data_IF_373621248650
#
_entry.id   IF_373621248650
#
_cell.length_a   1.000
_cell.length_b   1.000
_cell.length_c   1.000
_cell.angle_alpha   90.00
_cell.angle_beta   90.00
_cell.angle_gamma   90.00
#
_symmetry.space_group_name_H-M   'P 1'
#
loop_
_entity.id
_entity.type
_entity.pdbx_description
1 polymer ?
#
# COMPACT_ATOMS: atom_id res chain seq x y z
N UNK A 1 -21.17 -19.53 1.57
CA UNK A 1 -20.95 -18.81 2.34
C UNK A 1 -19.98 -19.50 3.41
N UNK A 2 -18.59 -19.42 3.67
CA UNK A 2 -18.00 -20.30 4.71
C UNK A 2 -18.31 -19.66 6.23
N UNK A 3 -19.10 -20.51 6.60
CA UNK A 3 -19.07 -19.38 8.03
C UNK A 3 -17.99 -20.15 9.24
N UNK A 4 -17.48 -21.19 8.69
CA UNK A 4 -16.70 -21.66 10.00
C UNK A 4 -16.26 -20.49 10.40
N UNK A 5 -15.33 -19.97 10.14
CA UNK A 5 -14.43 -18.79 10.63
C UNK A 5 -14.98 -17.55 11.60
N UNK A 6 -16.20 -17.56 11.60
CA UNK A 6 -18.17 -16.51 12.02
C UNK A 6 -18.22 -17.16 13.37
N UNK A 7 -18.18 -18.88 13.35
CA UNK A 7 -18.66 -19.55 14.04
C UNK A 7 -17.56 -19.92 15.47
N UNK A 8 -16.38 -20.04 14.56
CA UNK A 8 -14.87 -20.11 15.58
C UNK A 8 -14.66 -18.52 16.28
N UNK A 9 -14.82 -18.11 15.57
CA UNK A 9 -14.59 -16.03 15.91
C UNK A 9 -15.74 -15.99 17.32
N UNK A 10 -17.09 -16.43 17.47
CA UNK A 10 -18.36 -16.25 17.78
C UNK A 10 -17.60 -17.12 19.47
N UNK A 11 -17.50 -18.31 19.30
CA UNK A 11 -17.07 -19.29 19.86
C UNK A 11 -15.52 -18.83 21.00
N UNK A 12 -14.63 -18.23 20.35
CA UNK A 12 -13.81 -17.47 21.09
C UNK A 12 -14.27 -16.41 22.22
N UNK A 13 -14.77 -15.31 21.31
CA UNK A 13 -15.64 -14.42 21.99
C UNK A 13 -16.43 -14.56 23.42
N UNK A 14 -17.20 -16.20 23.14
CA UNK A 14 -17.95 -16.28 24.32
C UNK A 14 -17.45 -16.77 25.22
N UNK A 15 -16.02 -17.43 25.01
CA UNK A 15 -15.04 -18.04 25.85
C UNK A 15 -14.18 -16.54 26.86
N UNK A 16 -14.36 -15.61 25.98
CA UNK A 16 -13.47 -13.94 27.32
C UNK A 16 -14.49 -14.28 28.50
N UNK A 17 -13.39 -13.51 29.21
CA UNK A 17 -13.82 -12.95 30.42
C UNK A 17 -15.17 -11.57 30.38
N UNK A 18 -15.59 -10.94 31.04
CA UNK A 18 -16.35 -9.58 30.70
C UNK A 18 -14.92 -8.64 30.43
N UNK A 19 -14.22 -8.33 31.51
CA UNK A 19 -13.42 -7.64 31.37
C UNK A 19 -12.57 -7.53 29.78
N UNK A 20 -12.20 -8.84 29.18
CA UNK A 20 -11.83 -8.85 27.89
C UNK A 20 -12.39 -8.46 26.70
N UNK A 21 -13.87 -8.97 27.11
CA UNK A 21 -14.81 -8.50 26.48
C UNK A 21 -14.95 -6.55 26.52
N UNK A 22 -14.91 -5.88 27.07
CA UNK A 22 -14.95 -4.57 27.40
C UNK A 22 -13.74 -4.10 26.51
N UNK A 23 -12.52 -4.80 26.52
CA UNK A 23 -11.12 -4.39 25.97
C UNK A 23 -11.17 -4.71 24.65
N UNK A 24 -12.29 -5.37 24.03
CA UNK A 24 -12.29 -6.08 23.11
C UNK A 24 -13.11 -4.88 22.16
N UNK A 25 -14.14 -4.56 22.45
CA UNK A 25 -15.42 -3.85 21.95
C UNK A 25 -13.97 -2.52 22.19
N UNK A 26 -13.65 -1.65 22.87
CA UNK A 26 -13.26 -0.33 23.09
C UNK A 26 -11.77 -0.29 21.85
N UNK A 27 -11.50 -1.78 21.85
CA UNK A 27 -10.23 -1.62 20.43
C UNK A 27 -10.75 -1.67 19.24
N UNK A 28 -11.70 -2.55 19.68
CA UNK A 28 -12.65 -2.26 17.64
C UNK A 28 -13.37 -0.90 17.35
N UNK A 29 -14.01 -0.21 19.11
CA UNK A 29 -14.32 0.96 18.65
C UNK A 29 -13.06 1.86 18.09
N UNK A 30 -11.85 1.70 18.34
CA UNK A 30 -11.16 2.82 18.20
C UNK A 30 -9.87 2.11 16.53
N UNK A 31 -10.86 1.45 16.38
CA UNK A 31 -10.30 0.82 15.36
C UNK A 31 -11.51 1.38 13.88
N UNK A 32 -12.92 1.26 14.51
CA UNK A 32 -14.28 1.82 13.77
C UNK A 32 -14.15 3.37 14.32
N UNK A 33 -13.00 4.04 14.44
CA UNK A 33 -13.58 5.17 14.23
C UNK A 33 -13.08 5.13 13.00
N UNK A 34 -14.07 6.91 12.45
CA UNK A 34 -13.65 6.84 10.51
C UNK A 34 -12.11 7.09 10.45
N UNK A 35 -11.05 6.14 10.06
CA UNK A 35 -10.05 6.78 9.52
C UNK A 35 -10.53 7.35 8.66
N UNK A 36 -10.29 8.63 8.60
CA UNK A 36 -10.46 9.86 7.16
C UNK A 36 -10.54 8.97 5.96
N UNK A 37 -12.02 8.57 5.22
CA UNK A 37 -12.05 8.05 3.84
C UNK A 37 -10.89 7.95 3.70
N UNK A 38 -10.47 6.78 3.01
CA UNK A 38 -9.13 6.68 2.34
C UNK A 38 -8.45 7.73 1.97
N UNK A 39 -7.30 8.26 1.96
CA UNK A 39 -6.83 9.08 1.12
C UNK A 39 -6.49 8.74 -0.34
N UNK A 40 -7.11 9.02 -1.44
CA UNK A 40 -7.19 8.43 -2.97
C UNK A 40 -5.41 9.00 -2.96
N UNK A 41 -5.04 7.44 -3.42
CA UNK A 41 -3.67 7.48 -3.58
C UNK A 41 -3.32 8.54 -4.48
N UNK A 42 -2.07 9.16 -4.23
CA UNK A 42 -1.20 10.12 -5.08
C UNK A 42 -1.62 10.65 -6.63
N UNK A 43 -1.45 9.28 -6.85
CA UNK A 43 -1.57 8.86 -8.55
C UNK A 43 -3.07 9.07 -9.32
N UNK A 44 -4.15 9.55 -8.16
CA UNK A 44 -5.07 10.06 -8.58
C UNK A 44 -6.00 11.26 -8.07
N UNK A 45 -5.24 12.30 -7.66
CA UNK A 45 -5.22 13.13 -6.96
C UNK A 45 -3.98 14.10 -7.10
N UNK A 46 -2.99 13.99 -7.19
CA UNK A 46 -2.25 14.93 -7.66
C UNK A 46 -1.89 15.76 -8.81
N UNK A 47 -1.64 16.98 -8.57
CA UNK A 47 -2.00 18.13 -9.80
C UNK A 47 -0.40 17.72 -10.79
N UNK A 48 -0.66 18.49 -11.85
CA UNK A 48 0.77 18.42 -13.04
C UNK A 48 2.00 18.71 -12.15
N UNK A 49 1.71 19.86 -11.29
CA UNK A 49 2.70 20.42 -10.56
C UNK A 49 3.46 19.98 -9.54
N UNK A 50 2.27 19.37 -8.69
CA UNK A 50 3.06 18.19 -7.60
C UNK A 50 3.30 16.59 -8.01
N UNK A 51 3.20 16.22 -9.36
CA UNK A 51 3.86 15.57 -10.01
C UNK A 51 5.13 15.26 -10.41
N UNK A 52 5.37 16.78 -11.02
CA UNK A 52 6.62 17.47 -11.91
C UNK A 52 7.62 17.67 -10.31
N UNK A 53 6.99 18.01 -9.69
CA UNK A 53 7.59 18.18 -7.93
C UNK A 53 8.10 16.99 -7.53
N UNK A 54 7.24 15.95 -7.17
CA UNK A 54 7.78 14.76 -6.63
C UNK A 54 8.61 13.74 -7.51
N UNK A 55 8.34 14.10 -8.93
CA UNK A 55 9.57 13.35 -9.83
C UNK A 55 11.18 13.87 -9.63
N UNK A 56 11.00 15.25 -9.37
CA UNK A 56 12.77 16.06 -9.35
C UNK A 56 13.08 15.10 -7.85
N UNK A 57 12.02 15.46 -7.08
CA UNK A 57 12.40 14.85 -5.69
C UNK A 57 13.17 13.59 -5.79
N UNK A 58 12.40 12.64 -6.55
CA UNK A 58 12.89 11.52 -6.43
C UNK A 58 14.14 11.29 -7.19
N UNK A 59 14.34 12.21 -8.87
CA UNK A 59 16.05 11.90 -9.04
C UNK A 59 16.72 12.46 -8.51
N UNK A 60 16.59 13.65 -7.78
CA UNK A 60 17.82 14.21 -6.83
C UNK A 60 18.12 13.06 -5.98
N UNK A 61 17.31 13.07 -5.22
CA UNK A 61 17.65 11.35 -3.72
C UNK A 61 18.57 10.33 -4.35
N UNK A 62 18.78 10.40 -5.87
CA UNK A 62 19.42 9.21 -6.55
C UNK A 62 20.86 10.01 -7.35
N UNK A 63 20.65 11.07 -7.44
CA UNK A 63 21.43 12.09 -7.61
C UNK A 63 23.59 11.35 -7.51
N UNK A 64 23.42 11.13 -6.04
CA UNK A 64 24.70 10.96 -5.48
C UNK A 64 24.87 9.28 -5.58
N UNK A 65 24.00 8.48 -6.07
CA UNK A 65 24.43 7.43 -5.78
C UNK A 65 24.80 6.49 -6.87
N UNK A 66 25.92 5.53 -6.54
CA UNK A 66 26.74 5.08 -7.71
C UNK A 66 25.60 3.53 -8.09
N UNK A 67 24.40 4.36 -8.72
CA UNK A 67 23.34 3.08 -9.31
C UNK A 67 24.67 2.92 -11.02
N UNK A 68 24.22 1.22 -10.81
CA UNK A 68 24.55 0.81 -12.51
C UNK A 68 24.34 1.08 -13.71
N UNK A 69 24.92 2.18 -14.49
CA UNK A 69 24.67 2.48 -15.21
C UNK A 69 24.31 1.32 -16.55
N UNK A 70 22.58 1.28 -17.08
CA UNK A 70 22.25 0.61 -18.33
C UNK A 70 23.65 0.58 -19.38
N UNK A 71 23.60 -1.04 -19.50
CA UNK A 71 24.25 -0.67 -21.51
C UNK A 71 23.78 -0.17 -21.98
N UNK A 72 24.05 0.12 -23.49
CA UNK A 72 23.46 0.98 -24.50
C UNK A 72 22.35 -0.71 -25.08
N UNK A 73 23.09 -1.79 -25.19
CA UNK A 73 21.76 -2.96 -25.40
C UNK A 73 20.72 -2.91 -24.49
N UNK A 74 21.05 -2.29 -23.22
CA UNK A 74 19.56 -2.51 -21.85
C UNK A 74 18.59 -1.16 -22.22
N UNK A 75 19.03 -0.64 -23.18
CA UNK A 75 18.64 0.35 -23.63
C UNK A 75 18.04 0.70 -25.22
N UNK A 76 18.65 -0.13 -26.17
CA UNK A 76 18.11 -0.16 -26.97
C UNK A 76 16.87 -0.88 -27.32
N UNK A 77 16.07 -0.13 -28.34
CA UNK A 77 15.16 -0.79 -28.88
C UNK A 77 14.83 -1.51 -29.25
N UNK A 78 15.92 -2.18 -30.37
CA UNK A 78 15.68 -3.44 -30.48
C UNK A 78 15.68 -4.97 -29.53
N UNK A 79 16.63 -4.51 -28.58
CA UNK A 79 16.26 -5.29 -27.48
C UNK A 79 15.04 -5.15 -26.55
N UNK A 80 14.45 -4.06 -26.21
CA UNK A 80 13.45 -4.40 -25.88
C UNK A 80 11.90 -4.94 -26.64
N UNK A 81 11.79 -4.40 -27.91
CA UNK A 81 11.16 -4.99 -28.39
C UNK A 81 11.70 -5.54 -29.89
N UNK A 82 12.37 -6.05 -29.91
CA UNK A 82 13.04 -6.87 -31.21
C UNK A 82 12.59 -7.98 -31.74
N UNK A 83 11.66 -8.99 -30.61
CA UNK A 83 11.16 -10.10 -31.41
C UNK A 83 9.45 -10.27 -30.87
N UNK A 84 8.98 -9.07 -30.96
CA UNK A 84 7.65 -8.74 -31.28
C UNK A 84 7.01 -8.11 -32.48
N UNK A 85 7.99 -8.73 -33.52
CA UNK A 85 7.78 -8.52 -34.91
C UNK A 85 7.25 -8.94 -35.58
#
# INVERSE_FOLDING_TARGET
>A
MNTQLVDTLAQIIQSLSLEEKTLLSSKIQLEDQPSKAPERPFYETATPEEWAKAFMEWAESHRGMNMPHLSDEDISRESIYGERG
#
